data_IF_872208177931
#
_entry.id   IF_872208177931
#
_cell.length_a   1.000
_cell.length_b   1.000
_cell.length_c   1.000
_cell.angle_alpha   90.00
_cell.angle_beta   90.00
_cell.angle_gamma   90.00
#
_symmetry.space_group_name_H-M   'P 1'
#
loop_
_entity.id
_entity.type
_entity.pdbx_description
1 polymer ?
#
# COMPACT_ATOMS: atom_id res chain seq x y z
N UNK A 1 -24.35 -21.54 33.56
CA UNK A 1 -24.28 -22.21 31.94
C UNK A 1 -24.79 -20.81 30.77
N UNK A 2 -23.50 -20.44 30.40
CA UNK A 2 -22.78 -21.29 29.23
C UNK A 2 -21.83 -20.28 29.11
N UNK A 3 -20.16 -20.86 29.46
CA UNK A 3 -18.80 -20.21 29.74
C UNK A 3 -18.14 -21.09 28.43
N UNK A 4 -18.97 -21.79 27.72
CA UNK A 4 -17.83 -22.74 26.86
C UNK A 4 -18.07 -22.48 25.44
N UNK A 5 -18.47 -21.06 25.19
CA UNK A 5 -18.25 -21.18 23.70
C UNK A 5 -17.35 -19.57 23.36
N UNK A 6 -17.02 -18.71 24.38
CA UNK A 6 -15.99 -17.66 24.72
C UNK A 6 -14.39 -18.52 24.21
N UNK A 7 -13.94 -19.23 24.47
CA UNK A 7 -12.60 -19.27 24.31
C UNK A 7 -12.85 -20.20 22.32
N UNK A 8 -14.13 -20.42 21.76
CA UNK A 8 -13.81 -21.06 20.48
C UNK A 8 -13.70 -19.90 19.79
N UNK A 9 -14.17 -18.63 20.21
CA UNK A 9 -14.28 -17.54 18.56
C UNK A 9 -13.06 -16.78 19.36
N UNK A 10 -12.00 -16.76 20.30
CA UNK A 10 -11.44 -16.03 20.75
C UNK A 10 -9.61 -17.29 19.86
N UNK A 11 -9.53 -17.57 19.18
CA UNK A 11 -8.49 -18.21 18.54
C UNK A 11 -7.41 -17.66 18.54
N UNK A 12 -7.62 -16.40 18.64
CA UNK A 12 -5.80 -15.31 18.51
C UNK A 12 -5.55 -15.02 19.61
N UNK A 13 -6.67 -15.75 20.85
CA UNK A 13 -6.51 -14.96 22.33
C UNK A 13 -6.17 -13.66 22.70
N UNK A 14 -6.74 -12.76 21.74
CA UNK A 14 -7.13 -11.19 21.94
C UNK A 14 -7.92 -11.05 23.42
N UNK A 15 -9.19 -11.98 23.70
CA UNK A 15 -9.58 -11.51 24.98
C UNK A 15 -8.89 -11.85 25.85
N UNK A 16 -8.05 -13.26 25.99
CA UNK A 16 -6.79 -13.35 27.00
C UNK A 16 -6.02 -12.80 27.42
N UNK A 17 -5.72 -11.74 26.13
CA UNK A 17 -4.56 -10.81 26.29
C UNK A 17 -5.00 -9.11 26.67
N UNK A 18 -5.94 -9.02 26.15
CA UNK A 18 -6.71 -7.56 26.89
C UNK A 18 -7.05 -7.75 27.98
N UNK A 19 -7.91 -8.63 28.57
CA UNK A 19 -8.14 -8.94 30.03
C UNK A 19 -6.95 -8.86 30.89
N UNK A 20 -5.52 -9.47 30.23
CA UNK A 20 -4.59 -9.36 31.24
C UNK A 20 -3.78 -8.48 31.52
N UNK A 21 -3.94 -7.61 30.60
CA UNK A 21 -3.08 -6.51 30.12
C UNK A 21 -3.72 -5.22 30.74
N UNK A 22 -5.22 -5.00 30.41
CA UNK A 22 -5.75 -3.92 30.95
C UNK A 22 -7.05 -4.20 31.52
N UNK A 23 -7.15 -5.21 31.77
CA UNK A 23 -8.58 -5.49 32.82
C UNK A 23 -10.06 -5.63 31.92
N UNK A 24 -11.09 -5.55 32.72
CA UNK A 24 -12.39 -5.95 32.20
C UNK A 24 -12.98 -4.40 31.71
N UNK A 25 -12.29 -3.60 32.59
CA UNK A 25 -13.00 -2.44 32.42
C UNK A 25 -12.52 -1.20 31.18
N UNK A 26 -11.43 -1.66 30.48
CA UNK A 26 -11.36 -0.66 29.62
C UNK A 26 -12.22 -1.11 28.39
N UNK A 27 -12.69 0.16 27.59
CA UNK A 27 -13.67 0.57 26.79
C UNK A 27 -12.20 0.37 25.24
N UNK A 28 -12.85 0.38 24.31
CA UNK A 28 -12.11 0.40 22.83
C UNK A 28 -11.24 1.99 22.74
N UNK A 29 -12.48 3.09 23.27
CA UNK A 29 -11.79 4.26 22.83
C UNK A 29 -11.38 5.17 24.06
N UNK A 30 -10.63 4.08 25.09
CA UNK A 30 -9.88 4.68 26.07
C UNK A 30 -8.54 4.71 25.65
N UNK A 31 -7.83 4.27 24.46
CA UNK A 31 -6.70 3.87 23.83
C UNK A 31 -6.22 4.91 23.07
N UNK A 32 -7.41 6.30 22.97
CA UNK A 32 -7.35 7.71 21.79
C UNK A 32 -6.45 8.17 22.64
N UNK A 33 -6.29 8.30 23.88
CA UNK A 33 -5.35 8.90 25.22
C UNK A 33 -3.53 7.79 24.73
N UNK A 34 -3.46 7.10 24.37
CA UNK A 34 -2.46 6.02 24.39
C UNK A 34 -1.58 6.77 22.22
N UNK A 35 -2.91 6.88 21.83
CA UNK A 35 -2.23 8.01 20.65
C UNK A 35 -1.78 9.37 20.89
N UNK A 36 -0.53 9.19 20.88
CA UNK A 36 -0.08 10.59 21.21
C UNK A 36 0.57 11.10 19.90
N UNK A 37 1.56 10.24 18.97
CA UNK A 37 1.94 10.82 17.80
C UNK A 37 3.50 11.69 18.55
N UNK A 38 3.94 11.46 19.68
CA UNK A 38 4.81 12.55 20.00
C UNK A 38 5.79 12.50 19.56
N UNK A 39 6.64 11.69 19.34
CA UNK A 39 7.83 11.56 17.85
C UNK A 39 7.32 11.40 16.71
N UNK A 40 5.95 11.48 16.09
CA UNK A 40 5.66 12.05 14.54
C UNK A 40 6.28 12.77 14.33
N UNK A 41 7.50 12.79 12.60
CA UNK A 41 8.11 13.53 12.05
C UNK A 41 7.65 13.46 11.00
N UNK A 42 7.16 14.50 10.21
CA UNK A 42 6.21 13.67 8.88
C UNK A 42 7.51 14.22 7.70
N UNK A 43 8.45 14.94 8.31
CA UNK A 43 9.54 14.52 7.29
C UNK A 43 10.08 13.47 7.56
N UNK A 44 10.73 13.58 8.33
CA UNK A 44 11.30 12.25 8.58
C UNK A 44 10.95 11.16 7.63
N UNK A 45 9.22 11.09 7.88
CA UNK A 45 8.70 10.27 6.96
C UNK A 45 8.70 10.30 5.58
N UNK A 46 8.44 11.13 4.94
CA UNK A 46 9.02 11.61 3.46
C UNK A 46 9.79 11.15 3.24
N UNK A 47 10.87 11.74 3.99
CA UNK A 47 12.37 11.12 3.66
C UNK A 47 12.29 9.87 3.42
N UNK A 48 11.97 9.02 4.28
CA UNK A 48 11.93 7.67 4.29
C UNK A 48 11.14 7.05 3.23
N UNK A 49 10.13 7.26 2.65
CA UNK A 49 9.51 6.89 1.59
C UNK A 49 10.11 7.78 0.52
N UNK A 50 10.48 8.66 -0.07
CA UNK A 50 11.73 8.77 -0.80
C UNK A 50 13.21 8.36 -1.02
N UNK A 51 13.72 7.64 0.58
CA UNK A 51 14.44 6.93 0.02
C UNK A 51 14.51 5.35 -0.34
N UNK A 52 13.19 5.10 0.25
CA UNK A 52 12.65 3.88 -0.63
C UNK A 52 12.44 3.74 -2.06
N UNK A 53 12.40 5.20 -2.82
CA UNK A 53 12.54 5.16 -4.29
C UNK A 53 10.59 5.11 -4.66
N UNK A 54 9.83 5.57 -3.40
CA UNK A 54 8.53 5.41 -3.40
C UNK A 54 7.97 6.27 -4.66
N UNK A 55 6.81 6.61 -5.61
CA UNK A 55 6.78 7.61 -6.30
C UNK A 55 5.51 7.89 -5.76
N UNK A 56 4.57 7.52 -4.56
CA UNK A 56 3.27 8.04 -3.81
C UNK A 56 3.53 7.49 -2.60
N UNK A 57 2.61 7.52 -1.92
CA UNK A 57 2.53 7.38 -0.46
C UNK A 57 0.44 7.51 0.11
N UNK A 58 0.37 6.14 0.58
CA UNK A 58 -1.51 6.47 0.66
C UNK A 58 -1.84 6.53 2.24
N UNK A 59 -1.77 7.53 3.15
CA UNK A 59 -2.33 7.35 4.57
C UNK A 59 -3.99 6.78 5.15
N UNK A 60 -3.77 6.34 6.30
CA UNK A 60 -4.75 5.98 6.81
C UNK A 60 -5.71 7.17 7.05
N UNK A 61 -6.59 7.81 6.62
CA UNK A 61 -7.05 9.05 7.33
C UNK A 61 -7.78 8.61 8.17
N UNK A 62 -8.99 7.51 7.72
CA UNK A 62 -9.93 6.69 8.77
C UNK A 62 -9.86 5.66 8.54
N UNK A 63 -9.83 4.42 9.43
CA UNK A 63 -10.12 3.42 9.34
C UNK A 63 -11.05 2.89 9.61
N UNK A 64 -11.40 1.41 9.79
CA UNK A 64 -13.08 0.96 10.78
C UNK A 64 -13.35 1.32 11.60
N UNK A 65 -12.06 1.62 12.54
CA UNK A 65 -13.01 2.13 14.29
C UNK A 65 -13.62 3.90 14.12
N UNK A 66 -13.69 4.24 12.69
CA UNK A 66 -14.04 5.59 12.72
C UNK A 66 -13.22 6.90 13.04
N UNK A 67 -11.74 6.50 13.41
CA UNK A 67 -10.86 7.80 14.21
C UNK A 67 -10.24 8.04 12.95
N UNK A 68 -10.57 9.60 12.98
CA UNK A 68 -9.69 10.35 12.30
C UNK A 68 -8.51 10.56 12.04
N UNK A 69 -7.53 11.18 11.07
CA UNK A 69 -6.06 11.79 11.35
C UNK A 69 -6.41 13.23 10.35
N UNK A 70 -7.30 13.20 10.16
CA UNK A 70 -7.40 14.84 10.00
C UNK A 70 -8.43 15.59 10.52
N UNK A 71 -8.63 16.88 9.95
CA UNK A 71 -10.26 17.98 10.20
C UNK A 71 -10.92 17.50 9.74
N UNK A 72 -12.34 17.30 10.52
CA UNK A 72 -13.43 16.48 9.91
C UNK A 72 -14.55 17.48 9.92
N UNK A 73 -14.13 18.82 10.56
CA UNK A 73 -15.25 19.78 10.38
C UNK A 73 -16.21 19.50 11.56
N UNK A 74 -17.41 19.88 11.04
CA UNK A 74 -18.92 19.76 11.89
C UNK A 74 -19.38 18.34 11.67
N UNK A 75 -18.32 17.08 10.78
CA UNK A 75 -18.71 15.98 10.98
C UNK A 75 -18.90 15.01 12.53
N UNK A 76 -17.80 15.07 12.86
CA UNK A 76 -17.57 14.41 14.13
C UNK A 76 -16.16 14.86 14.89
N UNK A 77 -16.73 14.51 16.31
CA UNK A 77 -14.91 14.70 17.10
C UNK A 77 -14.38 13.78 17.66
N UNK A 78 -14.72 12.90 16.47
CA UNK A 78 -13.76 10.96 16.88
C UNK A 78 -12.36 11.74 16.04
N UNK A 79 -11.40 12.60 16.34
CA UNK A 79 -10.58 12.82 15.45
C UNK A 79 -8.74 13.13 16.54
N UNK A 80 -8.04 12.99 15.47
CA UNK A 80 -6.96 13.32 16.15
C UNK A 80 -6.56 15.00 16.55
N UNK A 81 -7.62 15.60 16.20
CA UNK A 81 -7.21 16.84 16.54
C UNK A 81 -8.22 17.34 17.86
N UNK A 82 -9.18 16.50 17.91
CA UNK A 82 -9.95 16.90 19.64
C UNK A 82 -9.41 15.45 20.46
N UNK A 83 -9.26 14.40 20.36
CA UNK A 83 -8.30 13.33 21.12
C UNK A 83 -7.15 13.31 20.43
N UNK A 84 -6.12 12.20 21.59
CA UNK A 84 -4.67 11.88 21.37
C UNK A 84 -3.66 13.28 21.26
N UNK A 85 -3.04 13.15 20.29
CA UNK A 85 -2.44 14.18 19.79
C UNK A 85 -2.44 15.83 19.42
N UNK A 86 -3.76 15.47 19.44
CA UNK A 86 -4.58 17.02 19.25
C UNK A 86 -3.95 18.13 18.16
N UNK A 87 -3.54 17.35 17.10
CA UNK A 87 -2.92 17.41 15.85
C UNK A 87 -3.47 17.10 14.50
N UNK A 88 -3.92 17.84 13.29
CA UNK A 88 -3.77 17.09 12.19
C UNK A 88 -3.02 16.56 11.34
N UNK A 89 -2.48 15.39 11.79
CA UNK A 89 -1.64 14.19 11.42
C UNK A 89 -1.51 14.40 9.73
N UNK A 90 -2.30 14.46 9.16
CA UNK A 90 -2.90 14.26 7.58
C UNK A 90 -2.04 15.44 6.95
N UNK A 91 -2.32 17.11 7.30
CA UNK A 91 -2.33 18.50 7.18
C UNK A 91 -0.54 18.35 7.48
N UNK A 92 0.19 17.85 8.31
CA UNK A 92 1.34 18.23 8.71
C UNK A 92 2.25 16.87 7.56
N UNK A 93 1.74 15.55 7.47
CA UNK A 93 2.69 15.14 6.81
C UNK A 93 2.09 15.34 4.85
N UNK A 94 1.17 15.92 5.01
CA UNK A 94 1.08 16.12 3.28
C UNK A 94 1.78 17.89 3.31
N UNK A 95 1.91 18.54 3.60
CA UNK A 95 2.60 19.79 3.88
C UNK A 95 4.09 19.84 3.99
N UNK A 96 4.47 18.50 4.89
CA UNK A 96 5.90 17.80 4.88
C UNK A 96 6.02 17.07 3.34
N UNK A 97 5.11 16.42 2.66
CA UNK A 97 5.47 16.18 1.33
C UNK A 97 5.53 17.13 0.44
N UNK A 98 4.89 18.04 0.54
CA UNK A 98 4.61 19.01 -0.49
C UNK A 98 6.05 19.75 -0.59
N UNK A 99 6.61 20.55 0.93
CA UNK A 99 7.56 20.88 0.81
C UNK A 99 9.05 20.01 0.59
N UNK A 100 9.14 19.23 0.97
CA UNK A 100 10.65 18.42 1.31
C UNK A 100 10.41 17.38 0.03
N UNK A 101 9.66 16.49 -0.08
CA UNK A 101 9.50 15.47 -1.29
C UNK A 101 8.16 16.18 -2.16
N UNK A 102 8.45 16.96 -3.06
CA UNK A 102 7.04 17.32 -3.91
C UNK A 102 6.89 16.74 -4.99
N UNK A 103 7.59 15.44 -5.19
CA UNK A 103 7.92 14.56 -6.58
C UNK A 103 6.61 12.88 -5.69
N UNK A 104 6.50 13.26 -4.87
CA UNK A 104 5.62 12.20 -4.06
C UNK A 104 4.24 12.40 -4.70
N UNK A 105 2.99 11.82 -5.39
CA UNK A 105 2.00 11.75 -4.86
C UNK A 105 1.28 11.49 -3.58
N UNK A 106 0.59 12.01 -3.25
CA UNK A 106 -0.11 12.08 -1.95
C UNK A 106 -1.75 11.64 -1.99
N UNK A 107 -1.73 10.46 -1.23
CA UNK A 107 -2.76 9.55 -1.20
C UNK A 107 -3.53 9.49 -0.43
N UNK A 108 -4.61 9.55 0.43
CA UNK A 108 -5.56 9.07 1.33
C UNK A 108 -6.05 7.60 1.44
N UNK A 109 -6.07 6.72 2.61
CA UNK A 109 -7.01 5.60 2.65
C UNK A 109 -8.38 6.10 3.54
N UNK A 110 -9.44 5.55 2.96
CA UNK A 110 -10.30 5.94 3.50
C UNK A 110 -11.49 4.59 3.89
N UNK A 111 -12.07 4.34 5.04
CA UNK A 111 -12.92 3.48 5.35
C UNK A 111 -14.37 4.05 4.75
N UNK A 112 -14.97 2.97 4.24
CA UNK A 112 -16.36 3.14 3.69
C UNK A 112 -17.13 3.05 4.95
N UNK A 113 -17.26 1.46 5.18
CA UNK A 113 -17.87 1.53 6.94
C UNK A 113 -17.25 1.75 7.88
N UNK A 114 -18.00 2.28 9.26
CA UNK A 114 -17.74 2.40 10.49
C UNK A 114 -18.11 1.51 11.08
N UNK A 115 -17.01 0.81 12.04
CA UNK A 115 -17.61 -0.07 13.06
C UNK A 115 -18.16 0.54 14.03
N UNK A 116 -19.22 -0.04 14.69
CA UNK A 116 -19.76 0.29 16.17
C UNK A 116 -19.72 2.12 16.12
N UNK A 117 -20.29 2.46 14.74
CA UNK A 117 -21.09 4.44 14.67
C UNK A 117 -22.41 3.89 14.73
N UNK A 118 -23.63 4.12 15.45
CA UNK A 118 -25.06 3.97 15.41
C UNK A 118 -25.31 4.61 14.17
N UNK A 119 -25.10 5.73 13.43
CA UNK A 119 -25.73 6.79 12.68
C UNK A 119 -25.24 5.42 10.87
N UNK A 120 -24.37 4.45 11.27
CA UNK A 120 -23.97 3.68 10.00
C UNK A 120 -25.37 2.56 10.44
N UNK A 121 -25.65 2.53 11.21
CA UNK A 121 -26.81 1.22 11.34
C UNK A 121 -27.76 0.81 10.24
N UNK A 122 -27.91 2.20 9.56
CA UNK A 122 -29.07 2.02 8.49
C UNK A 122 -28.22 1.11 7.02
N UNK A 123 -26.88 0.82 7.18
CA UNK A 123 -26.31 1.01 6.21
C UNK A 123 -25.38 -0.24 6.29
N UNK A 124 -25.23 -0.83 7.86
CA UNK A 124 -24.14 -1.38 8.02
C UNK A 124 -24.79 -3.22 8.15
N UNK A 125 -24.26 -4.11 7.64
CA UNK A 125 -25.10 -5.14 7.94
C UNK A 125 -24.87 -5.73 9.26
N UNK A 126 -26.40 -5.82 9.96
CA UNK A 126 -26.28 -6.56 10.80
C UNK A 126 -27.05 -7.83 10.00
N UNK A 127 -26.28 -9.05 10.74
CA UNK A 127 -26.92 -10.15 10.55
C UNK A 127 -26.84 -11.18 11.30
N UNK A 128 -26.17 -11.24 12.64
CA UNK A 128 -26.33 -11.86 13.40
C UNK A 128 -26.55 -11.34 15.22
N UNK A 129 -26.92 -11.89 15.84
CA UNK A 129 -26.10 -11.77 17.62
C UNK A 129 -24.89 -12.57 18.29
N UNK A 130 -24.28 -12.44 16.29
CA UNK A 130 -22.31 -12.52 16.97
C UNK A 130 -22.05 -11.91 15.87
N UNK A 131 -20.28 -11.18 15.72
CA UNK A 131 -20.02 -10.79 15.45
C UNK A 131 -19.33 -12.00 14.28
N UNK A 132 -18.92 -11.93 13.12
CA UNK A 132 -18.64 -12.82 12.42
C UNK A 132 -17.28 -12.03 11.53
N UNK A 133 -16.34 -12.55 11.09
CA UNK A 133 -15.67 -11.79 9.95
C UNK A 133 -16.17 -10.97 8.86
N UNK A 134 -17.53 -11.04 8.46
CA UNK A 134 -17.58 -10.18 7.69
C UNK A 134 -18.88 -9.55 7.93
N UNK A 135 -19.46 -8.97 9.58
CA UNK A 135 -19.92 -7.88 9.84
C UNK A 135 -19.23 -6.74 9.63
N UNK A 136 -20.31 -5.48 9.46
CA UNK A 136 -19.46 -4.12 9.00
C UNK A 136 -20.60 -3.49 10.51
N UNK A 137 -20.06 -3.38 11.79
CA UNK A 137 -20.93 -3.54 12.60
C UNK A 137 -21.72 -1.71 12.62
N UNK A 138 -23.19 -1.84 12.48
CA UNK A 138 -23.75 -0.24 13.03
C UNK A 138 -24.42 -0.29 14.07
N UNK A 139 -23.97 -0.79 15.13
CA UNK A 139 -24.79 -0.76 16.69
C UNK A 139 -23.21 -0.12 18.11
N UNK A 140 -23.63 0.03 18.66
CA UNK A 140 -22.95 0.44 19.96
C UNK A 140 -21.79 -1.28 19.80
N UNK A 141 -20.81 -0.91 20.20
CA UNK A 141 -19.93 -1.92 20.66
C UNK A 141 -20.43 -2.40 22.32
N UNK A 142 -20.29 -4.04 22.63
CA UNK A 142 -20.24 -3.91 24.19
C UNK A 142 -19.16 -4.77 24.54
N UNK A 143 -18.84 -3.76 25.97
CA UNK A 143 -17.39 -4.76 26.30
C UNK A 143 -17.83 -6.21 26.39
N UNK A 144 -16.58 -7.14 25.94
CA UNK A 144 -16.74 -8.26 25.80
C UNK A 144 -16.63 -9.24 27.43
N UNK A 145 -16.48 -8.55 28.54
CA UNK A 145 -16.13 -9.00 29.86
C UNK A 145 -17.23 -8.15 31.17
N UNK A 146 -17.67 -7.16 30.64
CA UNK A 146 -18.92 -6.10 31.42
C UNK A 146 -20.60 -6.81 31.09
N UNK A 147 -20.48 -6.80 29.04
CA UNK A 147 -21.71 -6.63 28.67
C UNK A 147 -21.91 -5.37 28.49
N UNK A 148 -21.71 -4.24 29.26
CA UNK A 148 -21.93 -2.93 29.44
C UNK A 148 -21.97 -2.29 27.92
N UNK A 149 -22.39 -1.70 27.71
CA UNK A 149 -22.43 -0.65 26.41
C UNK A 149 -21.27 0.36 26.27
N UNK A 150 -20.31 -0.04 25.62
CA UNK A 150 -19.06 1.18 25.15
C UNK A 150 -19.72 2.49 24.14
N UNK A 151 -19.23 3.40 25.00
CA UNK A 151 -19.70 4.82 24.71
C UNK A 151 -19.06 4.91 22.99
N UNK A 152 -19.64 5.52 22.09
CA UNK A 152 -18.78 5.49 20.58
C UNK A 152 -18.93 7.02 20.84
N UNK A 153 -16.94 7.71 21.28
CA UNK A 153 -16.46 8.62 21.48
C UNK A 153 -16.20 9.62 20.38
N UNK A 154 -16.61 11.04 20.34
CA UNK A 154 -16.38 11.87 19.41
C UNK A 154 -17.69 12.14 18.71
N UNK A 155 -18.52 11.43 18.48
CA UNK A 155 -19.76 11.27 18.01
C UNK A 155 -20.75 12.67 17.87
N UNK A 156 -21.20 13.47 17.06
CA UNK A 156 -22.06 14.21 16.44
C UNK A 156 -23.29 14.28 16.52
N UNK A 157 -24.61 14.56 16.79
CA UNK A 157 -25.73 14.27 16.25
C UNK A 157 -25.94 15.33 14.76
N UNK A 158 -25.81 13.80 14.35
CA UNK A 158 -26.11 14.23 12.09
C UNK A 158 -27.76 13.29 11.71
N UNK A 159 -28.13 13.74 10.81
CA UNK A 159 -29.22 13.18 9.92
C UNK A 159 -28.90 11.98 9.21
N UNK A 160 -28.04 12.23 8.39
CA UNK A 160 -28.07 10.75 7.46
C UNK A 160 -26.10 10.66 7.68
N UNK A 161 -25.51 9.79 7.97
CA UNK A 161 -24.38 8.97 7.93
C UNK A 161 -23.92 8.89 6.92
N UNK A 162 -24.38 8.98 5.11
CA UNK A 162 -23.61 8.83 4.46
C UNK A 162 -23.82 10.61 3.83
N UNK A 163 -24.60 11.36 4.40
CA UNK A 163 -25.12 12.44 3.24
C UNK A 163 -24.42 13.58 4.26
N UNK A 164 -24.25 13.32 5.92
CA UNK A 164 -23.63 14.33 6.91
C UNK A 164 -21.91 14.11 7.65
N UNK A 165 -21.76 13.14 7.33
CA UNK A 165 -19.96 12.25 7.71
C UNK A 165 -19.68 12.03 6.87
N UNK A 166 -20.25 10.68 5.72
CA UNK A 166 -18.93 10.31 4.53
C UNK A 166 -18.88 10.96 3.84
N UNK A 167 -20.11 11.58 2.88
CA UNK A 167 -19.30 12.74 1.61
C UNK A 167 -18.65 13.67 2.38
N UNK A 168 -19.15 14.74 3.38
CA UNK A 168 -18.67 15.69 3.96
C UNK A 168 -17.06 15.58 4.20
N UNK A 169 -16.71 14.41 4.74
CA UNK A 169 -14.96 13.83 5.27
C UNK A 169 -14.13 13.76 3.38
N UNK A 170 -14.96 13.10 2.79
CA UNK A 170 -14.63 12.54 1.60
C UNK A 170 -13.97 14.36 0.90
N UNK A 171 -14.99 14.97 0.54
CA UNK A 171 -15.18 15.92 0.21
C UNK A 171 -13.83 17.03 1.04
N UNK A 172 -14.18 16.82 2.17
CA UNK A 172 -12.32 17.78 2.64
C UNK A 172 -11.68 17.00 2.20
N UNK A 173 -11.11 15.83 2.24
CA UNK A 173 -9.78 14.82 1.78
C UNK A 173 -10.06 15.21 0.13
N UNK A 174 -10.53 15.64 -0.74
CA UNK A 174 -10.24 15.95 -2.10
C UNK A 174 -9.63 17.55 -2.39
N UNK A 175 -10.94 18.15 -1.65
CA UNK A 175 -10.76 19.94 -1.93
C UNK A 175 -9.74 20.30 -1.35
N UNK A 176 -9.62 19.94 0.65
CA UNK A 176 -9.20 20.90 1.19
C UNK A 176 -7.75 20.18 1.09
N UNK A 177 -7.33 19.13 1.74
CA UNK A 177 -6.13 18.23 1.48
C UNK A 177 -5.82 17.89 0.00
N UNK A 178 -6.65 18.01 -0.96
CA UNK A 178 -5.72 18.04 -2.43
C UNK A 178 -5.00 16.70 -2.32
N UNK A 179 -6.15 15.56 -1.71
CA UNK A 179 -5.01 14.48 -2.36
C UNK A 179 -5.25 14.01 -3.67
N UNK A 180 -4.13 12.82 -4.03
CA UNK A 180 -4.26 12.85 -5.49
C UNK A 180 -4.54 11.04 -5.68
N UNK A 181 -5.34 10.45 -4.39
CA UNK A 181 -5.41 8.88 -4.66
C UNK A 181 -6.77 9.15 -3.56
N UNK A 182 -8.16 8.69 -3.89
CA UNK A 182 -8.49 8.18 -2.76
C UNK A 182 -8.80 6.47 -3.07
N UNK A 183 -8.01 6.01 -1.73
CA UNK A 183 -8.14 4.63 -2.12
C UNK A 183 -9.16 4.17 -0.45
N UNK A 184 -10.09 3.68 -0.89
CA UNK A 184 -11.06 3.15 -0.23
C UNK A 184 -10.95 1.79 0.15
N UNK A 185 -11.44 1.27 1.13
CA UNK A 185 -11.82 0.35 1.63
C UNK A 185 -13.07 -0.51 2.21
N UNK A 186 -13.46 -2.32 1.96
CA UNK A 186 -14.25 -2.44 2.67
C UNK A 186 -15.69 -2.49 1.80
N UNK A 187 -15.47 -1.61 0.77
CA UNK A 187 -16.77 -1.20 0.01
C UNK A 187 -17.82 -0.57 0.99
N UNK A 188 -19.27 -1.66 0.31
CA UNK A 188 -20.50 -1.24 1.36
C UNK A 188 -21.20 -0.10 0.92
N UNK A 189 -22.47 0.28 1.63
CA UNK A 189 -23.46 1.69 0.94
C UNK A 189 -22.76 2.84 1.56
N UNK A 190 -22.59 4.12 -0.07
CA UNK A 190 -22.25 4.77 -0.48
C UNK A 190 -22.59 5.90 -1.55
N UNK A 191 -21.92 7.01 -1.56
CA UNK A 191 -22.19 8.11 -2.64
C UNK A 191 -21.36 8.59 -3.15
N UNK A 192 -20.22 7.57 -3.43
CA UNK A 192 -19.15 7.58 -4.08
C UNK A 192 -18.93 7.88 -5.87
N UNK A 193 -20.13 7.65 -6.40
CA UNK A 193 -20.21 7.86 -7.90
C UNK A 193 -20.48 9.21 -8.16
N UNK A 194 -21.50 9.41 -7.21
CA UNK A 194 -21.58 11.08 -7.32
C UNK A 194 -20.48 11.69 -6.94
N UNK A 195 -19.71 11.59 -6.14
CA UNK A 195 -18.44 12.17 -4.86
C UNK A 195 -17.42 12.31 -6.64
N UNK A 196 -17.20 10.84 -6.62
CA UNK A 196 -15.91 10.78 -7.88
C UNK A 196 -16.55 11.76 -9.03
N UNK A 197 -17.77 12.04 -9.73
CA UNK A 197 -18.00 12.65 -10.73
C UNK A 197 -17.53 13.60 -10.59
N UNK A 198 -18.21 14.65 -9.62
CA UNK A 198 -17.82 16.17 -8.78
C UNK A 198 -16.24 16.34 -9.00
N UNK A 199 -15.41 15.64 -8.04
CA UNK A 199 -14.05 15.32 -7.99
C UNK A 199 -13.09 14.82 -9.15
N UNK A 200 -13.38 14.28 -9.94
CA UNK A 200 -12.63 14.17 -11.30
C UNK A 200 -13.04 15.24 -12.49
N UNK A 201 -14.33 15.98 -12.49
CA UNK A 201 -14.66 17.26 -12.94
C UNK A 201 -13.72 18.92 -12.54
N UNK A 202 -13.44 18.43 -11.34
CA UNK A 202 -12.61 19.42 -10.65
C UNK A 202 -11.22 19.02 -10.85
N UNK A 203 -11.13 17.96 -10.42
CA UNK A 203 -9.20 17.94 -10.45
C UNK A 203 -8.99 17.94 -11.90
N UNK A 204 -9.77 17.69 -12.91
CA UNK A 204 -9.61 18.19 -14.58
C UNK A 204 -9.77 19.66 -14.62
N UNK A 205 -10.36 20.57 -13.67
CA UNK A 205 -10.32 21.83 -14.32
C UNK A 205 -9.03 22.75 -13.14
N UNK A 206 -8.47 22.10 -12.62
CA UNK A 206 -7.49 22.30 -11.87
C UNK A 206 -5.95 21.57 -12.77
N UNK A 207 -6.08 20.90 -13.15
CA UNK A 207 -5.07 20.76 -14.67
C UNK A 207 -4.57 19.22 -13.68
N UNK A 208 -5.05 18.75 -12.64
CA UNK A 208 -5.15 17.47 -11.89
C UNK A 208 -4.94 16.67 -12.70
N UNK A 209 -4.33 15.27 -12.02
CA UNK A 209 -4.83 13.94 -12.55
C UNK A 209 -5.02 13.53 -10.46
N UNK A 210 -6.28 12.55 -10.70
CA UNK A 210 -6.67 11.62 -9.45
C UNK A 210 -7.06 10.87 -9.89
N UNK A 211 -6.63 9.39 -9.05
CA UNK A 211 -7.54 8.00 -9.07
C UNK A 211 -7.86 7.74 -7.78
N UNK A 212 -8.74 6.87 -8.16
CA UNK A 212 -9.45 5.81 -6.95
C UNK A 212 -9.65 4.79 -7.29
N UNK A 213 -9.59 3.95 -5.93
CA UNK A 213 -9.40 2.39 -6.40
C UNK A 213 -10.50 1.78 -6.76
N UNK A 214 -10.78 0.61 -6.63
CA UNK A 214 -12.12 -0.57 -6.83
C UNK A 214 -13.02 -0.73 -5.87
N UNK A 215 -12.55 -0.35 -4.79
CA UNK A 215 -12.86 -0.37 -3.25
C UNK A 215 -13.54 0.61 -2.28
N UNK A 216 -13.98 1.56 -3.40
CA UNK A 216 -14.44 2.67 -2.97
C UNK A 216 -16.60 2.24 -3.03
N UNK A 217 -16.70 0.90 -3.06
CA UNK A 217 -17.99 0.68 -3.48
C UNK A 217 -19.05 1.14 -4.68
N UNK A 218 -18.18 1.49 -6.02
CA UNK A 218 -18.79 1.79 -7.25
C UNK A 218 -18.17 1.46 -8.17
N UNK A 219 -18.01 0.40 -8.79
CA UNK A 219 -16.83 -0.47 -9.89
C UNK A 219 -17.00 0.52 -10.80
N UNK A 220 -17.90 1.66 -11.15
CA UNK A 220 -17.58 2.24 -12.75
C UNK A 220 -16.91 3.60 -12.51
N UNK A 221 -16.95 4.01 -11.26
CA UNK A 221 -15.71 5.29 -10.87
C UNK A 221 -14.58 4.37 -10.67
N UNK A 222 -13.88 3.28 -10.59
CA UNK A 222 -12.73 2.76 -10.05
C UNK A 222 -12.00 2.57 -11.31
N UNK A 223 -10.30 3.20 -11.24
CA UNK A 223 -9.84 3.31 -12.83
C UNK A 223 -8.37 2.07 -11.94
N UNK A 224 -8.47 1.52 -11.05
CA UNK A 224 -7.17 0.23 -11.19
C UNK A 224 -8.12 -0.71 -9.85
N UNK A 225 -7.67 -1.77 -9.70
CA UNK A 225 -8.13 -2.87 -9.71
C UNK A 225 -7.19 -3.20 -7.93
N UNK A 226 -7.73 -4.11 -6.97
CA UNK A 226 -6.69 -4.10 -5.27
C UNK A 226 -6.65 -5.06 -4.98
N UNK A 227 -5.68 -6.48 -5.68
CA UNK A 227 -5.46 -7.84 -5.06
C UNK A 227 -5.00 -7.53 -3.67
N UNK A 228 -5.21 -8.32 -2.51
CA UNK A 228 -4.34 -7.67 -1.01
C UNK A 228 -3.17 -9.21 -0.54
N UNK A 229 -2.17 -9.18 -0.52
CA UNK A 229 -1.50 -10.22 -0.68
C UNK A 229 -1.18 -11.38 -1.44
N UNK A 230 -1.28 -10.33 -2.80
CA UNK A 230 -1.40 -11.32 -3.88
C UNK A 230 -1.04 -10.67 -5.29
N UNK A 231 -0.55 -11.29 -6.08
CA UNK A 231 -0.16 -10.96 -7.23
C UNK A 231 -1.10 -11.60 -8.53
N UNK A 232 -1.30 -11.37 -9.85
CA UNK A 232 -1.73 -12.17 -10.56
C UNK A 232 -0.55 -13.27 -11.16
N UNK A 233 -0.99 -14.69 -12.16
CA UNK A 233 -0.15 -15.20 -12.69
C UNK A 233 0.21 -15.15 -13.99
N UNK A 234 -0.36 -14.00 -14.41
CA UNK A 234 -0.59 -13.66 -15.75
C UNK A 234 -0.21 -11.91 -16.24
N UNK A 235 0.04 -11.33 -16.99
CA UNK A 235 -0.33 -9.69 -17.43
C UNK A 235 -1.97 -9.62 -17.32
N UNK A 236 -2.01 -8.09 -17.20
CA UNK A 236 -3.28 -7.76 -16.77
C UNK A 236 -3.03 -6.23 -17.60
N UNK A 237 -4.10 -6.37 -18.16
CA UNK A 237 -4.26 -5.20 -19.25
C UNK A 237 -5.20 -3.67 -18.42
N UNK A 238 -6.18 -3.86 -17.09
CA UNK A 238 -6.21 -3.34 -16.78
C UNK A 238 -5.14 -3.06 -15.72
N UNK A 239 -4.88 -1.80 -14.96
CA UNK A 239 -4.07 -1.26 -14.04
C UNK A 239 -4.48 -2.22 -13.18
N UNK A 240 -4.01 -2.08 -12.09
CA UNK A 240 -3.89 -2.99 -10.81
C UNK A 240 -2.60 -2.68 -9.75
N UNK A 241 -3.44 -2.59 -8.59
CA UNK A 241 -1.77 -2.57 -7.75
C UNK A 241 -2.20 -3.57 -6.25
N UNK A 242 -1.25 -4.32 -5.95
CA UNK A 242 -0.90 -5.07 -4.89
C UNK A 242 -0.95 -4.09 -4.03
N UNK A 243 -1.12 -4.45 -2.33
CA UNK A 243 -0.88 -4.17 -1.36
C UNK A 243 -0.82 -5.37 -0.19
N UNK A 244 0.68 -5.37 0.40
CA UNK A 244 0.14 -6.00 2.11
C UNK A 244 1.39 -4.80 2.75
N UNK A 245 1.40 -5.37 4.12
CA UNK A 245 2.35 -5.18 5.35
C UNK A 245 3.55 -5.45 5.27
N UNK A 246 4.76 -4.60 5.66
CA UNK A 246 5.90 -5.33 5.88
C UNK A 246 6.11 -6.23 7.46
N UNK A 247 4.73 -6.30 8.11
CA UNK A 247 4.88 -7.16 9.01
C UNK A 247 4.08 -8.37 8.74
N UNK A 248 4.26 -9.17 8.20
CA UNK A 248 3.93 -10.37 7.35
C UNK A 248 2.42 -10.77 8.67
N UNK A 249 1.67 -10.69 9.26
CA UNK A 249 0.94 -10.81 9.74
C UNK A 249 -0.37 -9.18 9.84
N UNK A 250 0.06 -8.53 9.63
CA UNK A 250 -0.77 -7.19 9.91
C UNK A 250 0.07 -6.00 9.11
N UNK A 251 -1.16 -5.08 8.50
CA UNK A 251 -1.05 -3.15 8.41
C UNK A 251 -0.18 -2.85 9.45
N UNK A 252 -1.64 -2.65 10.54
CA UNK A 252 -1.10 -2.02 11.55
C UNK A 252 -0.12 -2.22 12.81
N UNK A 253 0.12 -1.87 13.16
CA UNK A 253 1.83 -2.23 14.28
C UNK A 253 1.33 -3.36 14.95
N UNK A 254 1.69 -4.28 15.07
CA UNK A 254 2.28 -5.38 15.96
C UNK A 254 3.16 -5.89 16.81
N UNK A 255 2.94 -5.08 18.37
CA UNK A 255 4.03 -5.30 18.97
C UNK A 255 4.32 -7.22 19.31
N UNK A 256 3.73 -8.44 18.57
CA UNK A 256 3.75 -9.26 19.21
C UNK A 256 5.44 -9.98 17.90
N UNK A 257 5.27 -9.15 16.44
CA UNK A 257 5.74 -9.33 15.55
C UNK A 257 7.68 -9.19 15.65
N UNK A 258 8.49 -10.17 16.16
CA UNK A 258 9.80 -9.92 16.10
C UNK A 258 10.36 -8.89 14.47
N UNK A 259 11.36 -8.35 14.83
CA UNK A 259 11.87 -7.18 14.23
C UNK A 259 12.57 -8.35 13.06
N UNK A 260 12.79 -9.36 13.37
CA UNK A 260 13.47 -9.90 12.12
C UNK A 260 12.72 -11.09 11.31
N UNK A 261 11.44 -11.09 11.68
CA UNK A 261 10.20 -11.36 10.71
C UNK A 261 9.94 -10.14 9.69
N UNK A 262 10.33 -9.07 9.98
CA UNK A 262 9.90 -8.14 8.96
C UNK A 262 10.20 -8.50 7.27
N UNK A 263 9.38 -8.08 6.66
CA UNK A 263 10.19 -8.25 5.21
C UNK A 263 11.49 -7.57 4.89
N UNK A 264 12.64 -7.75 4.48
CA UNK A 264 13.41 -7.61 3.76
C UNK A 264 13.44 -6.92 2.73
N UNK A 265 14.97 -6.29 2.58
CA UNK A 265 15.13 -6.03 1.00
C UNK A 265 14.78 -6.47 -0.04
N UNK A 266 15.47 -7.72 -0.55
CA UNK A 266 15.21 -8.68 -1.15
C UNK A 266 13.98 -9.02 -1.63
N UNK A 267 13.22 -9.65 -0.88
CA UNK A 267 11.76 -10.26 -0.94
C UNK A 267 11.09 -8.54 -0.84
N UNK A 268 11.41 -7.31 -0.98
CA UNK A 268 10.42 -5.92 -1.45
C UNK A 268 11.25 -5.92 -2.58
N UNK A 269 11.98 -6.07 -3.01
CA UNK A 269 12.20 -5.79 -4.55
C UNK A 269 12.18 -6.97 -5.45
N UNK A 270 11.67 -8.04 -5.17
CA UNK A 270 11.37 -9.43 -6.12
C UNK A 270 9.87 -9.02 -6.01
N UNK A 271 8.89 -8.82 -4.89
CA UNK A 271 7.65 -8.25 -5.09
C UNK A 271 7.17 -7.38 -5.70
N UNK A 272 8.42 -5.99 -6.01
CA UNK A 272 7.98 -4.77 -6.83
C UNK A 272 8.25 -5.40 -8.40
N UNK A 273 9.20 -6.50 -8.60
CA UNK A 273 9.52 -6.41 -9.87
C UNK A 273 8.73 -7.37 -10.88
N UNK A 274 8.16 -8.55 -9.74
CA UNK A 274 7.11 -9.36 -10.13
C UNK A 274 5.89 -8.36 -10.52
N UNK A 275 5.39 -7.66 -9.91
CA UNK A 275 4.17 -6.98 -9.87
C UNK A 275 4.49 -5.68 -11.12
N UNK A 276 5.43 -5.35 -11.28
CA UNK A 276 5.46 -4.39 -12.21
C UNK A 276 5.71 -4.75 -13.58
N UNK A 277 6.24 -6.77 -13.42
CA UNK A 277 6.17 -7.25 -15.05
C UNK A 277 5.04 -7.71 -15.45
N UNK A 278 3.89 -7.74 -14.55
CA UNK A 278 2.43 -8.12 -14.78
C UNK A 278 1.47 -6.53 -14.74
N UNK A 279 2.30 -5.04 -15.30
CA UNK A 279 1.88 -4.03 -15.42
C UNK A 279 1.09 -3.54 -13.82
N UNK A 280 1.23 -4.08 -13.23
CA UNK A 280 1.12 -3.41 -11.36
C UNK A 280 1.60 -2.63 -10.87
N UNK A 281 1.30 -1.93 -9.84
CA UNK A 281 2.06 -1.07 -8.71
C UNK A 281 1.78 -1.98 -7.33
N UNK A 282 2.96 -2.18 -6.77
CA UNK A 282 2.79 -2.37 -5.65
C UNK A 282 3.08 -1.02 -4.33
N UNK A 283 1.83 -1.32 -3.56
CA UNK A 283 1.64 -0.29 -2.12
C UNK A 283 1.99 -1.30 -1.33
N UNK A 284 3.26 -0.77 -0.80
CA UNK A 284 3.85 -1.48 0.81
C UNK A 284 3.28 -0.47 2.18
N UNK A 285 2.60 -1.24 3.02
CA UNK A 285 2.35 -0.96 3.92
C UNK A 285 3.50 -0.93 5.05
N UNK A 286 3.80 0.19 6.19
CA UNK A 286 4.37 0.19 7.20
C UNK A 286 2.98 0.30 8.43
N UNK A 287 3.62 0.29 9.61
CA UNK A 287 2.96 -0.01 10.54
C UNK A 287 3.30 1.00 11.88
N UNK A 288 3.51 2.22 11.78
CA UNK A 288 4.14 2.76 12.81
C UNK A 288 3.31 2.75 14.42
N UNK A 289 4.26 2.85 15.30
CA UNK A 289 3.90 3.15 16.87
C UNK A 289 2.94 3.85 16.82
N UNK A 290 2.22 4.01 18.35
CA UNK A 290 1.36 4.99 18.89
C UNK A 290 2.05 6.41 18.89
N UNK A 291 3.55 6.05 19.19
CA UNK A 291 4.08 7.80 19.30
C UNK A 291 4.78 8.17 17.81
N UNK A 292 4.31 7.89 16.91
CA UNK A 292 4.95 8.09 15.72
C UNK A 292 6.29 7.80 15.14
N UNK A 293 6.45 6.32 15.68
CA UNK A 293 8.11 6.03 15.20
C UNK A 293 7.71 4.84 14.71
N UNK A 294 8.50 4.68 13.51
CA UNK A 294 8.59 3.64 12.45
C UNK A 294 9.71 2.38 13.09
N UNK A 295 9.10 1.05 12.75
CA UNK A 295 9.73 -0.20 13.55
C UNK A 295 11.44 0.44 12.46
N UNK A 296 12.26 0.21 13.18
CA UNK A 296 13.74 0.27 12.83
C UNK A 296 14.02 -0.40 11.26
N UNK A 297 13.47 -1.98 11.96
CA UNK A 297 13.52 -2.75 10.93
C UNK A 297 13.03 -2.35 9.43
N UNK A 298 11.81 -2.15 9.35
CA UNK A 298 11.24 -1.30 8.42
C UNK A 298 11.72 0.02 7.81
N UNK A 299 12.35 0.88 8.54
CA UNK A 299 13.22 1.89 7.77
C UNK A 299 14.78 1.38 6.88
N UNK A 300 15.08 0.36 8.15
CA UNK A 300 16.30 0.04 7.29
C UNK A 300 16.00 -1.37 5.87
N UNK A 301 15.14 -1.74 6.27
CA UNK A 301 14.95 -2.53 5.05
C UNK A 301 14.64 -1.56 4.02
N UNK A 302 13.50 -0.80 4.06
CA UNK A 302 13.11 0.28 2.96
C UNK A 302 14.51 0.83 2.41
N UNK A 303 15.72 1.56 3.13
CA UNK A 303 16.70 2.85 2.50
C UNK A 303 17.58 1.64 1.90
N UNK A 304 17.66 0.04 2.66
CA UNK A 304 18.50 -1.25 2.18
C UNK A 304 17.57 -1.58 0.55
N UNK A 305 16.42 -1.43 0.19
CA UNK A 305 15.54 -1.88 -0.86
C UNK A 305 15.90 -0.92 -1.83
N UNK A 306 15.68 0.60 -1.45
CA UNK A 306 15.57 1.95 -2.53
C UNK A 306 17.07 2.16 -2.98
N UNK A 307 18.17 1.72 -2.33
CA UNK A 307 19.26 1.89 -2.66
C UNK A 307 19.10 1.05 -4.23
N UNK A 308 18.54 -0.08 -4.52
CA UNK A 308 18.54 -1.08 -5.35
C UNK A 308 17.87 -0.16 -6.66
N UNK A 309 16.38 0.33 -6.07
CA UNK A 309 14.88 0.44 -6.66
C UNK A 309 15.90 1.49 -7.70
N UNK A 310 16.49 3.13 -7.37
CA UNK A 310 16.73 4.22 -7.58
C UNK A 310 18.23 3.75 -8.71
N UNK A 311 19.13 2.87 -8.59
CA UNK A 311 20.03 2.45 -9.60
C UNK A 311 19.24 1.76 -10.76
N UNK A 312 18.41 1.25 -10.62
CA UNK A 312 17.49 0.37 -11.86
C UNK A 312 16.12 0.97 -12.39
N UNK A 313 15.81 1.84 -11.78
CA UNK A 313 14.72 3.13 -11.85
C UNK A 313 14.36 2.82 -13.45
N UNK A 314 15.49 2.91 -14.18
CA UNK A 314 14.57 2.71 -15.64
C UNK A 314 13.79 1.25 -15.92
N UNK A 315 14.37 0.82 -15.41
CA UNK A 315 13.33 -1.18 -15.45
C UNK A 315 12.56 -1.14 -14.52
N UNK A 316 12.16 -0.42 -14.04
CA UNK A 316 11.15 -0.15 -13.09
C UNK A 316 9.80 0.75 -13.25
N UNK A 317 10.27 2.06 -13.06
CA UNK A 317 9.18 2.97 -13.34
C UNK A 317 9.47 3.76 -14.94
N UNK A 318 7.92 3.83 -14.92
CA UNK A 318 7.63 4.33 -16.63
C UNK A 318 7.66 3.50 -17.59
N UNK A 319 7.92 1.84 -17.08
CA UNK A 319 7.77 0.94 -17.87
C UNK A 319 6.42 0.48 -18.34
N UNK A 320 6.45 -0.53 -19.43
CA UNK A 320 5.46 -1.36 -19.52
C UNK A 320 5.42 -3.17 -19.90
N UNK A 321 4.60 -3.90 -19.61
CA UNK A 321 4.53 -5.30 -19.48
C UNK A 321 5.24 -6.02 -21.23
N UNK A 322 5.63 -6.80 -20.77
CA UNK A 322 5.66 -7.61 -21.92
C UNK A 322 4.93 -8.72 -22.32
N UNK A 323 4.31 -8.73 -23.57
CA UNK A 323 2.71 -9.09 -23.97
C UNK A 323 2.38 -10.28 -23.96
N UNK A 324 4.29 -11.08 -24.17
CA UNK A 324 4.45 -12.16 -24.95
C UNK A 324 4.64 -13.19 -23.75
N UNK A 325 4.96 -12.59 -22.66
CA UNK A 325 5.12 -13.26 -21.07
C UNK A 325 5.49 -12.52 -20.17
N UNK A 326 4.97 -12.63 -18.81
CA UNK A 326 5.60 -11.61 -17.84
C UNK A 326 6.54 -12.20 -17.32
N UNK A 327 6.95 -13.41 -17.04
CA UNK A 327 7.54 -14.83 -16.82
C UNK A 327 8.44 -15.26 -17.42
N UNK A 328 9.63 -15.82 -16.98
CA UNK A 328 10.54 -17.23 -16.94
C UNK A 328 11.39 -17.86 -16.21
N UNK A 329 10.82 -18.77 -15.22
CA UNK A 329 11.11 -19.11 -14.16
C UNK A 329 11.96 -18.01 -12.85
N UNK A 330 12.57 -17.54 -12.59
CA UNK A 330 13.35 -16.32 -11.79
C UNK A 330 13.15 -15.03 -12.84
N UNK A 331 13.24 -14.89 -13.92
CA UNK A 331 13.14 -13.74 -14.96
C UNK A 331 11.70 -12.94 -14.95
N UNK A 332 11.99 -12.01 -14.85
CA UNK A 332 11.14 -10.94 -15.35
C UNK A 332 11.31 -9.97 -16.42
N UNK A 333 10.36 -9.14 -17.13
CA UNK A 333 9.93 -8.48 -18.64
C UNK A 333 9.64 -7.20 -17.90
N UNK A 334 10.03 -6.26 -18.21
CA UNK A 334 9.77 -5.28 -18.68
C UNK A 334 10.49 -4.29 -19.64
N UNK A 335 9.12 -3.43 -20.19
CA UNK A 335 10.29 -2.53 -21.62
C UNK A 335 9.94 -1.21 -21.55
N UNK A 336 10.14 0.01 -21.92
CA UNK A 336 9.58 1.13 -22.52
C UNK A 336 9.80 0.96 -24.00
N UNK A 337 9.55 2.73 -24.77
CA UNK A 337 10.19 2.61 -26.09
C UNK A 337 11.35 2.28 -26.58
N UNK A 338 11.99 2.75 -25.58
CA UNK A 338 13.62 2.46 -25.78
C UNK A 338 14.32 1.74 -25.58
N UNK A 339 14.12 0.77 -24.84
CA UNK A 339 14.14 -0.30 -24.58
C UNK A 339 13.61 -1.64 -23.48
N UNK A 340 14.17 -2.76 -23.72
CA UNK A 340 13.75 -3.92 -22.96
C UNK A 340 14.44 -4.61 -21.78
N UNK A 341 14.01 -5.21 -20.96
CA UNK A 341 14.65 -5.25 -19.83
C UNK A 341 14.51 -6.73 -19.34
N UNK A 342 15.72 -7.29 -18.74
CA UNK A 342 15.31 -8.77 -18.36
C UNK A 342 15.96 -9.01 -17.20
N UNK A 343 14.99 -8.95 -16.19
CA UNK A 343 15.33 -8.84 -14.31
C UNK A 343 14.81 -10.37 -14.03
N UNK A 344 16.65 -10.62 -13.61
CA UNK A 344 16.80 -11.82 -12.95
C UNK A 344 16.51 -11.64 -11.72
N UNK A 345 15.27 -12.45 -10.40
CA UNK A 345 15.21 -12.23 -9.16
C UNK A 345 16.40 -13.38 -8.69
N UNK A 346 17.18 -14.24 -8.94
CA UNK A 346 18.56 -14.65 -8.70
C UNK A 346 19.46 -14.56 -9.37
N UNK A 347 20.50 -14.89 -8.65
CA UNK A 347 22.07 -14.57 -8.81
C UNK A 347 22.36 -15.41 -10.38
N UNK A 348 23.13 -15.12 -11.07
CA UNK A 348 22.38 -15.54 -12.26
C UNK A 348 24.28 -16.39 -12.43
N UNK A 349 23.85 -17.63 -13.10
CA UNK A 349 25.06 -18.63 -13.09
C UNK A 349 26.37 -17.67 -13.97
N UNK A 350 27.40 -17.91 -13.44
CA UNK A 350 28.31 -17.59 -13.78
C UNK A 350 28.55 -18.33 -15.78
N UNK A 351 29.29 -17.61 -16.77
CA UNK A 351 29.26 -18.46 -18.10
C UNK A 351 28.12 -18.37 -18.93
N UNK A 352 27.31 -17.69 -18.39
CA UNK A 352 25.95 -17.67 -19.35
C UNK A 352 24.57 -17.66 -18.54
N UNK A 353 23.53 -17.19 -18.91
CA UNK A 353 22.25 -16.84 -18.69
C UNK A 353 21.65 -17.05 -19.79
N UNK A 354 20.78 -18.05 -19.94
CA UNK A 354 19.77 -18.93 -21.02
C UNK A 354 18.99 -18.51 -21.35
N UNK A 355 17.94 -17.76 -21.91
CA UNK A 355 16.45 -17.06 -21.77
C UNK A 355 15.57 -18.10 -23.48
N UNK A 356 14.75 -18.67 -22.54
CA UNK A 356 14.03 -19.62 -23.52
C UNK A 356 12.62 -18.79 -24.38
N UNK A 357 12.51 -17.68 -23.85
CA UNK A 357 11.15 -16.81 -24.00
C UNK A 357 11.86 -16.21 -25.16
N UNK A 358 10.91 -15.88 -26.18
CA UNK A 358 10.62 -14.79 -27.56
C UNK A 358 11.38 -13.24 -26.34
N UNK A 359 11.95 -12.78 -27.14
CA UNK A 359 12.87 -11.32 -26.55
C UNK A 359 12.71 -10.63 -28.32
N UNK A 360 12.43 -9.05 -28.02
CA UNK A 360 12.65 -7.99 -29.41
C UNK A 360 14.20 -8.14 -29.45
N UNK A 361 14.30 -8.70 -29.74
CA UNK A 361 16.28 -8.76 -30.24
C UNK A 361 16.75 -9.46 -31.44
N UNK A 362 17.37 -9.12 -32.19
CA UNK A 362 18.13 -9.36 -33.43
C UNK A 362 19.62 -9.20 -33.63
N UNK A 363 20.34 -10.10 -34.56
CA UNK A 363 21.94 -10.31 -33.99
C UNK A 363 22.32 -8.95 -34.82
N UNK A 364 23.18 -7.98 -33.98
CA UNK A 364 23.73 -6.70 -33.80
C UNK A 364 23.10 -5.88 -32.95
N UNK A 365 22.60 -5.81 -32.11
CA UNK A 365 21.94 -5.61 -30.56
C UNK A 365 23.19 -5.67 -30.01
N UNK A 366 22.72 -4.62 -28.82
CA UNK A 366 23.49 -4.11 -27.87
C UNK A 366 22.84 -4.94 -26.20
N UNK A 367 23.08 -5.45 -25.61
CA UNK A 367 23.09 -5.80 -24.23
C UNK A 367 23.81 -5.28 -23.31
N UNK A 368 23.32 -4.73 -21.90
CA UNK A 368 24.25 -4.04 -21.40
C UNK A 368 23.62 -4.58 -20.07
N UNK A 369 24.55 -5.40 -18.91
CA UNK A 369 24.12 -4.98 -17.39
C UNK A 369 24.01 -3.76 -16.85
N UNK A 370 22.73 -3.62 -16.54
CA UNK A 370 22.26 -2.59 -15.77
C UNK A 370 22.81 -2.87 -14.02
N UNK A 371 23.99 -1.99 -13.41
CA UNK A 371 24.58 -2.34 -11.81
C UNK A 371 24.46 -0.70 -11.17
N UNK A 372 24.99 -1.59 -10.20
CA UNK A 372 24.78 0.01 -8.89
C UNK A 372 25.95 0.74 -9.44
N UNK A 373 26.72 0.55 -10.08
CA UNK A 373 28.07 2.01 -10.35
C UNK A 373 27.51 2.19 -11.83
N UNK A 374 26.92 1.82 -13.03
CA UNK A 374 26.82 2.18 -13.74
C UNK A 374 26.27 0.82 -15.31
N UNK A 375 26.20 0.78 -16.33
CA UNK A 375 26.33 -0.45 -17.82
C UNK A 375 27.45 -0.36 -18.28
N UNK A 376 27.24 -2.12 -18.13
CA UNK A 376 28.40 -2.59 -18.94
C UNK A 376 27.85 -3.75 -19.70
N UNK A 377 28.35 -3.56 -21.16
CA UNK A 377 28.23 -3.98 -22.38
C UNK A 377 28.60 -5.38 -21.89
N UNK A 378 27.61 -6.31 -22.01
CA UNK A 378 27.85 -8.09 -22.35
C UNK A 378 27.63 -8.56 -23.53
N UNK A 379 28.67 -9.84 -23.92
CA UNK A 379 28.36 -10.23 -24.81
C UNK A 379 27.42 -11.48 -24.65
N UNK A 380 26.34 -11.58 -25.78
CA UNK A 380 26.05 -12.96 -26.21
C UNK A 380 25.38 -13.00 -27.38
N UNK A 381 24.90 -14.19 -27.81
CA UNK A 381 24.28 -14.42 -28.83
C UNK A 381 23.25 -15.45 -28.69
N UNK A 382 22.50 -15.98 -30.07
CA UNK A 382 21.78 -17.22 -30.08
C UNK A 382 22.38 -18.43 -30.15
N UNK A 383 21.67 -19.06 -29.23
CA UNK A 383 21.96 -20.84 -29.14
C UNK A 383 21.31 -21.57 -30.02
N UNK A 384 22.01 -22.57 -30.72
CA UNK A 384 21.57 -23.27 -31.85
C UNK A 384 19.76 -23.25 -32.03
N UNK A 385 19.37 -23.47 -30.79
CA UNK A 385 17.46 -23.53 -30.78
C UNK A 385 17.15 -22.39 -30.78
N UNK A 386 17.77 -21.03 -30.99
CA UNK A 386 16.94 -19.95 -31.22
C UNK A 386 16.93 -19.13 -30.13
N UNK A 387 17.58 -19.63 -29.03
CA UNK A 387 17.51 -19.13 -27.24
C UNK A 387 18.38 -17.96 -27.32
N UNK A 388 18.08 -16.96 -26.94
CA UNK A 388 19.25 -15.91 -26.08
C UNK A 388 19.70 -16.27 -25.11
N UNK A 389 21.61 -16.37 -25.24
CA UNK A 389 22.58 -16.62 -24.16
C UNK A 389 23.28 -15.30 -23.82
N UNK A 390 23.38 -14.81 -22.89
CA UNK A 390 23.80 -13.75 -22.42
C UNK A 390 24.99 -14.31 -21.18
N UNK A 391 26.21 -14.02 -21.57
CA UNK A 391 27.36 -14.98 -20.91
C UNK A 391 27.70 -13.37 -19.65
N UNK A 392 27.52 -14.18 -18.82
CA UNK A 392 27.55 -13.51 -17.02
C UNK A 392 29.19 -13.83 -16.79
N UNK A 393 29.77 -12.75 -16.60
CA UNK A 393 30.92 -12.70 -15.70
C UNK A 393 30.31 -12.78 -14.19
N UNK A 394 31.73 -12.88 -13.49
CA UNK A 394 31.60 -12.88 -12.29
C UNK A 394 31.73 -11.44 -11.34
N UNK A 395 32.51 -10.35 -12.18
CA UNK A 395 31.71 -8.84 -12.17
C UNK A 395 30.44 -8.52 -11.80
N UNK A 396 29.48 -8.69 -12.91
CA UNK A 396 28.04 -8.99 -13.32
C UNK A 396 27.27 -9.26 -12.03
N UNK A 397 28.02 -10.65 -11.41
CA UNK A 397 27.42 -11.14 -10.51
C UNK A 397 27.84 -10.23 -9.04
N UNK A 398 28.86 -10.15 -8.64
CA UNK A 398 29.22 -9.59 -7.77
C UNK A 398 28.97 -8.22 -7.89
N UNK A 399 28.99 -7.31 -8.89
CA UNK A 399 28.65 -5.84 -8.90
C UNK A 399 26.46 -5.54 -8.77
N UNK A 400 25.92 -6.96 -8.84
CA UNK A 400 24.41 -6.65 -8.65
C UNK A 400 24.48 -7.24 -7.48
N UNK A 401 23.12 -6.87 -6.69
CA UNK A 401 22.37 -7.25 -5.65
C UNK A 401 20.68 -7.69 -5.34
N UNK A 402 20.02 -8.29 -5.29
CA UNK A 402 19.13 -8.57 -4.87
C UNK A 402 17.96 -9.15 -6.43
N UNK A 403 18.63 -8.17 -7.67
CA UNK A 403 17.91 -8.57 -8.79
C UNK A 403 18.94 -7.81 -9.96
N UNK A 404 19.26 -8.90 -10.97
CA UNK A 404 20.21 -8.75 -11.48
C UNK A 404 19.35 -8.19 -12.94
N UNK A 405 20.28 -6.84 -13.65
CA UNK A 405 19.28 -6.17 -14.92
C UNK A 405 19.99 -6.48 -15.96
N UNK A 406 19.18 -7.26 -17.48
CA UNK A 406 20.15 -6.92 -18.74
C UNK A 406 19.04 -6.12 -19.50
N UNK A 407 20.11 -4.99 -20.03
CA UNK A 407 18.89 -3.99 -20.71
C UNK A 407 19.57 -4.38 -22.14
N UNK A 408 18.25 -4.66 -22.99
CA UNK A 408 18.71 -4.26 -24.94
C UNK A 408 17.83 -2.74 -25.70
N UNK A 409 18.90 -2.28 -25.77
CA UNK A 409 18.56 -1.09 -25.78
C UNK A 409 17.90 -1.10 -27.60
N UNK A 410 16.52 -0.22 -27.58
CA UNK A 410 16.06 -0.71 -29.14
C UNK A 410 16.92 0.25 -30.52
N UNK A 411 17.36 -0.09 -31.21
CA UNK A 411 17.91 0.98 -32.35
C UNK A 411 16.80 1.83 -32.75
N UNK A 412 16.94 3.20 -32.61
CA UNK A 412 16.46 4.11 -33.36
C UNK A 412 16.87 4.17 -34.60
N UNK A 413 15.93 4.45 -35.09
CA UNK A 413 16.15 4.74 -36.87
C UNK A 413 15.93 5.77 -37.23
N UNK A 414 17.76 6.08 -37.63
CA UNK A 414 17.91 7.58 -37.57
C UNK A 414 17.40 7.99 -38.84
#
# INVERSE_FOLDING_TARGET
MKSRNAAAADKCGFNAYRLRTFGPDLDYDDFFQNYTASAFDPKAWVDLFADAGAQYFVFTTKHHDGFANFDTGSATNRSSLHYGPKRDILGELFEAAATYQPQLRRGTYFSIPEWFNPDWGKYGFTQFDRVTSTSHPGIIARNPYTGLEEPYTGRLPIGDFIEDLMVPQMEALAYNYNTDIMWCDAGAANDTARFAARWFNWARSQGRQVTINDRCGSPWAADFDTPEYATFSTVQRRKWESNQGMDPYSYGYNRATAETEYMNASTLVHNLVDMVSKNGNFLLDIGPRSDGTIVQREVDNLREAGTWIKAHGEAVFNTTYWSITPEEDNLRFTQTNDAFYILSLEEPEIGGLVIRSKLPIVKGDRITAVGMEGEKEVQWDFASNGHVVIKVTEEIVTGGKFCWVFKIEYQRWT
#
